data_IF_882247524122
#
_entry.id   IF_882247524122
#
_cell.length_a   1.000
_cell.length_b   1.000
_cell.length_c   1.000
_cell.angle_alpha   90.00
_cell.angle_beta   90.00
_cell.angle_gamma   90.00
#
_symmetry.space_group_name_H-M   'P 1'
#
loop_
_entity.id
_entity.type
_entity.pdbx_description
1 polymer ?
#
# COMPACT_ATOMS: atom_id res chain seq x y z
N UNK A 1 -8.16 5.41 -21.98
CA UNK A 1 -9.18 4.12 -21.20
C UNK A 1 -10.64 4.86 -20.91
N UNK A 2 -11.28 3.75 -21.10
CA UNK A 2 -12.80 3.99 -21.10
C UNK A 2 -13.33 4.39 -19.81
N UNK A 3 -13.85 5.55 -19.10
CA UNK A 3 -14.91 6.15 -17.86
C UNK A 3 -15.45 4.66 -17.47
N UNK A 4 -14.97 4.28 -16.08
CA UNK A 4 -15.83 3.35 -14.86
C UNK A 4 -17.18 3.64 -15.29
N UNK A 5 -18.08 2.97 -15.39
CA UNK A 5 -19.81 2.84 -15.19
C UNK A 5 -20.01 2.10 -13.78
N UNK A 6 -21.46 2.87 -13.40
CA UNK A 6 -21.68 2.54 -12.15
C UNK A 6 -21.42 0.55 -11.88
N UNK A 7 -21.56 -0.06 -12.90
CA UNK A 7 -20.93 -1.17 -12.25
C UNK A 7 -19.93 -1.83 -11.84
N UNK A 8 -18.54 -1.36 -12.94
CA UNK A 8 -17.80 -1.42 -12.74
C UNK A 8 -17.07 -1.08 -11.02
N UNK A 9 -17.59 0.41 -10.60
CA UNK A 9 -17.75 0.90 -9.31
C UNK A 9 -17.94 -0.17 -8.37
N UNK A 10 -19.28 -0.90 -8.74
CA UNK A 10 -19.59 -1.64 -7.92
C UNK A 10 -19.10 -2.95 -7.82
N UNK A 11 -18.45 -3.14 -8.68
CA UNK A 11 -16.97 -4.55 -8.71
C UNK A 11 -16.06 -3.92 -7.86
N UNK A 12 -15.65 -3.31 -8.23
CA UNK A 12 -14.25 -2.29 -7.09
C UNK A 12 -15.08 -1.98 -5.39
N UNK A 13 -15.73 -1.57 -5.30
CA UNK A 13 -16.43 -1.81 -4.02
C UNK A 13 -16.39 -3.22 -3.17
N UNK A 14 -17.22 -4.21 -4.08
CA UNK A 14 -17.59 -5.28 -3.54
C UNK A 14 -16.30 -6.46 -3.26
N UNK A 15 -15.09 -6.16 -3.69
CA UNK A 15 -13.80 -6.52 -4.10
C UNK A 15 -13.00 -5.73 -3.33
N UNK A 16 -13.30 -4.41 -2.91
CA UNK A 16 -12.49 -3.40 -1.80
C UNK A 16 -13.20 -4.11 -0.22
N UNK A 17 -14.03 -4.20 -0.06
CA UNK A 17 -14.66 -4.69 0.76
C UNK A 17 -14.66 -6.50 1.47
N UNK A 18 -14.62 -7.06 0.14
CA UNK A 18 -13.69 -8.53 0.59
C UNK A 18 -13.34 -9.38 -0.86
N UNK A 19 -12.05 -8.86 -0.89
CA UNK A 19 -10.61 -9.77 -1.93
C UNK A 19 -11.29 -10.87 -2.09
N UNK A 20 -11.70 -11.41 -1.40
CA UNK A 20 -11.06 -13.26 -1.64
C UNK A 20 -12.57 -13.83 -1.89
N UNK A 21 -13.66 -13.03 -2.43
CA UNK A 21 -14.79 -13.32 -3.00
C UNK A 21 -14.72 -13.80 -4.49
N UNK A 22 -15.11 -15.02 -4.67
CA UNK A 22 -15.47 -15.77 -5.79
C UNK A 22 -16.07 -15.23 -6.83
N UNK A 23 -15.91 -15.41 -8.22
CA UNK A 23 -16.41 -14.93 -9.29
C UNK A 23 -18.30 -14.95 -9.53
N UNK A 24 -18.29 -16.38 -8.40
CA UNK A 24 -19.84 -15.90 -8.80
C UNK A 24 -20.19 -16.00 -7.68
N UNK A 25 -19.70 -15.41 -6.35
CA UNK A 25 -20.11 -14.47 -5.49
C UNK A 25 -20.40 -13.16 -5.51
N UNK A 26 -19.76 -12.45 -6.48
CA UNK A 26 -19.17 -11.35 -7.27
C UNK A 26 -20.38 -10.77 -8.13
N UNK A 27 -20.56 -12.27 -9.11
CA UNK A 27 -21.28 -12.02 -10.07
C UNK A 27 -23.35 -11.72 -9.33
N UNK A 28 -23.45 -12.85 -8.51
CA UNK A 28 -24.58 -12.50 -7.51
C UNK A 28 -24.52 -11.32 -6.91
N UNK A 29 -23.43 -10.64 -5.97
CA UNK A 29 -23.45 -9.42 -6.01
C UNK A 29 -23.97 -8.01 -6.49
N UNK A 30 -23.25 -8.14 -7.75
CA UNK A 30 -23.25 -7.12 -8.76
C UNK A 30 -24.69 -7.49 -9.30
N UNK A 31 -25.87 -8.04 -9.58
CA UNK A 31 -26.39 -8.52 -10.33
C UNK A 31 -26.33 -9.19 -11.69
N UNK A 32 -24.67 -9.39 -12.09
CA UNK A 32 -24.39 -10.22 -13.89
C UNK A 32 -24.43 -11.68 -13.59
N UNK A 33 -24.14 -11.86 -15.43
CA UNK A 33 -23.86 -13.39 -15.72
C UNK A 33 -22.29 -13.06 -14.71
N UNK A 34 -22.19 -14.87 -14.32
CA UNK A 34 -20.55 -15.05 -14.02
C UNK A 34 -19.50 -14.60 -15.42
N UNK A 35 -19.76 -14.83 -16.79
CA UNK A 35 -19.01 -14.58 -18.03
C UNK A 35 -18.84 -12.68 -18.02
N UNK A 36 -20.10 -12.30 -17.62
CA UNK A 36 -19.61 -10.52 -17.71
C UNK A 36 -18.88 -10.29 -17.01
N UNK A 37 -18.98 -10.69 -15.57
CA UNK A 37 -17.82 -10.33 -14.15
C UNK A 37 -16.83 -10.35 -14.89
N UNK A 38 -16.14 -11.73 -14.79
CA UNK A 38 -15.20 -12.02 -15.48
C UNK A 38 -14.23 -11.35 -16.23
N UNK A 39 -15.07 -10.80 -17.24
CA UNK A 39 -14.82 -9.59 -18.64
C UNK A 39 -14.47 -8.46 -18.15
N UNK A 40 -15.59 -8.22 -17.21
CA UNK A 40 -15.31 -6.43 -16.36
C UNK A 40 -14.09 -6.61 -15.81
N UNK A 41 -14.08 -7.46 -14.79
CA UNK A 41 -12.83 -7.55 -13.69
C UNK A 41 -11.50 -7.82 -14.51
N UNK A 42 -11.19 -8.51 -15.54
CA UNK A 42 -10.41 -8.70 -16.60
C UNK A 42 -9.68 -7.45 -17.11
N UNK A 43 -10.94 -6.66 -17.39
CA UNK A 43 -10.63 -5.26 -17.89
C UNK A 43 -10.56 -4.26 -17.04
N UNK A 44 -10.72 -4.18 -15.90
CA UNK A 44 -10.58 -3.34 -14.50
C UNK A 44 -9.01 -3.93 -14.66
N UNK A 45 -8.35 -4.97 -14.20
CA UNK A 45 -7.18 -5.27 -13.83
C UNK A 45 -6.06 -4.72 -15.42
N UNK A 46 -6.54 -5.22 -16.32
CA UNK A 46 -5.74 -4.86 -17.49
C UNK A 46 -5.52 -3.29 -17.86
N UNK A 47 -6.39 -2.75 -17.54
CA UNK A 47 -6.38 -1.03 -17.50
C UNK A 47 -6.20 -0.54 -16.51
N UNK A 48 -5.51 -1.42 -15.60
CA UNK A 48 -4.83 -0.84 -14.14
C UNK A 48 -5.56 -0.63 -13.11
N UNK A 49 -7.28 -0.54 -13.21
CA UNK A 49 -8.17 0.35 -11.98
C UNK A 49 -8.03 -0.72 -11.24
N UNK A 50 -7.50 -2.35 -10.74
CA UNK A 50 -7.31 -3.28 -9.91
C UNK A 50 -5.97 -3.25 -9.99
N UNK A 51 -5.31 -2.85 -9.49
CA UNK A 51 -3.60 -3.15 -9.89
C UNK A 51 -3.57 -4.46 -9.07
N UNK A 52 -3.91 -4.92 -8.42
CA UNK A 52 -3.70 -6.50 -7.78
C UNK A 52 -5.03 -6.81 -6.19
N UNK A 53 -4.58 -7.90 -5.87
CA UNK A 53 -5.07 -8.29 -4.98
C UNK A 53 -3.93 -8.48 -3.54
N UNK A 54 -4.16 -8.22 -2.12
CA UNK A 54 -3.12 -8.66 -1.25
C UNK A 54 -4.19 -9.15 0.23
N UNK A 55 -2.96 -9.39 0.95
CA UNK A 55 -3.32 -10.09 2.12
C UNK A 55 -3.26 -8.77 3.15
N UNK A 56 -3.95 -7.75 3.84
CA UNK A 56 -3.53 -7.14 5.01
C UNK A 56 -3.26 -8.28 5.96
N UNK A 57 -2.53 -7.42 6.50
CA UNK A 57 -1.40 -8.61 7.58
C UNK A 57 -1.59 -7.52 8.98
N UNK A 58 -2.04 -8.06 10.85
CA UNK A 58 -1.43 -7.02 11.16
C UNK A 58 -0.04 -7.65 11.87
N UNK A 59 0.73 -5.82 12.06
CA UNK A 59 1.93 -5.88 11.41
C UNK A 59 2.53 -6.31 12.52
N UNK A 60 2.17 -6.16 13.69
CA UNK A 60 2.57 -6.63 15.61
C UNK A 60 2.59 -7.90 15.58
N UNK A 61 1.15 -8.75 14.85
CA UNK A 61 1.23 -10.12 14.97
C UNK A 61 2.36 -11.46 13.98
N UNK A 62 2.61 -10.26 12.41
CA UNK A 62 3.56 -10.75 11.32
C UNK A 62 5.05 -10.37 12.31
N UNK A 63 5.33 -9.83 13.61
CA UNK A 63 6.75 -9.86 13.98
C UNK A 63 7.16 -8.19 13.49
N UNK A 64 6.50 -7.09 13.30
CA UNK A 64 6.47 -5.84 12.97
C UNK A 64 6.54 -5.02 14.56
N UNK A 65 7.57 -5.08 15.12
CA UNK A 65 8.03 -4.13 16.83
C UNK A 65 7.37 -2.83 16.53
N UNK A 66 8.03 -2.21 15.49
CA UNK A 66 8.26 -0.64 15.41
C UNK A 66 7.63 0.02 13.75
N UNK A 67 6.78 0.52 13.79
CA UNK A 67 6.51 1.34 12.29
C UNK A 67 7.03 2.94 12.36
N UNK A 68 7.35 3.39 11.36
CA UNK A 68 7.56 4.70 11.39
C UNK A 68 7.38 5.71 9.93
N UNK A 69 6.49 6.54 9.84
CA UNK A 69 6.73 7.88 9.04
C UNK A 69 8.39 8.21 9.18
N UNK A 70 8.94 7.98 8.02
CA UNK A 70 10.16 8.51 7.35
C UNK A 70 10.00 9.42 6.36
N UNK A 71 10.30 10.97 6.64
CA UNK A 71 10.28 11.98 5.76
C UNK A 71 12.06 11.92 4.94
N UNK A 72 11.74 12.43 3.52
CA UNK A 72 13.06 12.61 3.20
C UNK A 72 13.38 14.04 2.38
N UNK A 73 14.34 14.71 2.74
CA UNK A 73 14.48 15.88 1.70
C UNK A 73 15.79 15.31 0.58
N UNK A 74 15.40 15.48 -0.78
CA UNK A 74 16.05 14.98 -1.70
C UNK A 74 17.06 16.34 -2.33
N UNK A 75 17.75 15.62 -3.04
CA UNK A 75 18.62 16.56 -4.26
C UNK A 75 17.46 16.88 -5.69
N UNK A 76 17.68 17.89 -5.90
CA UNK A 76 16.55 18.24 -7.44
C UNK A 76 17.12 16.88 -8.15
N UNK A 77 15.97 16.47 -9.00
CA UNK A 77 15.93 15.75 -9.71
C UNK A 77 16.31 14.48 -9.11
N UNK A 78 16.37 13.99 -8.06
CA UNK A 78 16.73 12.46 -7.85
C UNK A 78 15.97 11.66 -7.18
N UNK A 79 15.00 11.65 -7.47
CA UNK A 79 13.26 11.08 -7.30
C UNK A 79 13.60 9.64 -7.81
N UNK A 80 14.59 9.48 -9.04
CA UNK A 80 13.85 8.04 -9.89
C UNK A 80 15.16 7.54 -9.25
N UNK A 81 16.32 7.78 -8.61
CA UNK A 81 17.24 7.41 -8.05
C UNK A 81 16.95 6.97 -6.98
N UNK A 82 16.33 7.84 -5.79
CA UNK A 82 16.11 7.51 -4.34
C UNK A 82 14.60 6.19 -4.58
N UNK A 83 14.11 6.33 -5.09
CA UNK A 83 12.36 5.77 -5.41
C UNK A 83 12.97 4.23 -5.38
N UNK A 84 13.81 4.16 -6.74
CA UNK A 84 13.85 2.94 -6.71
C UNK A 84 14.80 2.00 -5.58
N UNK A 85 15.79 2.82 -5.42
CA UNK A 85 16.55 2.18 -3.98
C UNK A 85 15.27 1.67 -2.53
N UNK A 86 14.83 2.99 -2.14
CA UNK A 86 13.89 3.01 -1.25
C UNK A 86 12.82 1.78 -1.60
N UNK A 87 11.85 1.44 -2.62
CA UNK A 87 11.52 0.22 -3.23
C UNK A 87 12.16 -1.30 -3.46
N UNK A 88 13.27 -1.27 -2.93
CA UNK A 88 14.13 -2.57 -3.43
C UNK A 88 13.99 -2.82 -1.39
N UNK A 89 13.90 -1.68 -0.73
CA UNK A 89 14.02 -2.33 1.29
C UNK A 89 13.02 -2.86 1.34
N UNK A 90 12.83 -4.04 1.74
CA UNK A 90 11.92 -5.16 2.55
C UNK A 90 11.27 -4.42 3.53
N UNK A 91 11.79 -3.46 4.36
CA UNK A 91 11.58 -2.87 5.28
C UNK A 91 10.07 -1.17 4.66
N UNK A 92 10.38 -1.57 3.91
CA UNK A 92 9.63 0.10 3.54
C UNK A 92 8.31 -0.93 2.34
N UNK A 93 6.82 -0.22 2.96
CA UNK A 93 5.78 -0.93 2.51
C UNK A 93 5.19 0.13 2.42
N UNK A 94 5.36 1.11 1.87
CA UNK A 94 4.89 2.55 0.97
C UNK A 94 5.55 4.10 0.63
N UNK A 95 5.56 4.11 -0.42
CA UNK A 95 6.55 5.82 -1.00
C UNK A 95 5.21 6.49 -1.37
N UNK A 96 5.35 7.68 -1.22
CA UNK A 96 4.87 8.60 -1.54
C UNK A 96 5.32 9.91 -1.97
N UNK A 97 5.77 10.31 -2.66
CA UNK A 97 6.14 11.80 -3.00
C UNK A 97 5.10 12.88 -2.68
N UNK A 98 5.57 14.03 -2.18
CA UNK A 98 4.79 14.55 -1.56
C UNK A 98 5.51 16.00 -1.80
N UNK A 99 4.33 17.19 -1.70
CA UNK A 99 4.67 18.54 -1.84
C UNK A 99 4.48 19.32 -0.16
N UNK A 100 5.31 20.00 -0.34
CA UNK A 100 5.59 21.02 1.02
C UNK A 100 6.96 21.17 1.50
N UNK A 101 6.97 20.63 2.76
CA UNK A 101 8.40 20.55 4.00
C UNK A 101 9.39 19.58 3.23
N UNK A 102 8.73 18.44 3.04
CA UNK A 102 9.70 17.19 2.59
C UNK A 102 9.06 16.87 1.21
N UNK A 103 10.07 16.16 0.38
CA UNK A 103 9.82 15.34 -1.10
C UNK A 103 9.17 14.30 -1.04
N UNK A 104 9.80 13.44 0.03
CA UNK A 104 9.22 11.76 -0.02
C UNK A 104 8.75 11.60 1.35
N UNK A 105 7.48 10.85 1.69
CA UNK A 105 7.12 10.28 2.90
C UNK A 105 7.26 8.55 2.33
N UNK A 106 7.87 8.39 3.38
CA UNK A 106 8.07 6.43 3.80
C UNK A 106 7.64 5.53 4.79
N UNK A 107 6.49 4.83 4.42
CA UNK A 107 6.48 4.07 6.39
C UNK A 107 7.56 2.84 5.87
N UNK A 108 7.92 2.95 7.36
CA UNK A 108 8.97 1.93 7.80
C UNK A 108 8.69 0.83 8.45
N UNK A 109 8.33 -0.46 8.31
CA UNK A 109 8.17 -1.28 9.55
C UNK A 109 9.78 -2.17 9.90
N UNK A 110 9.64 -2.45 10.90
CA UNK A 110 11.13 -3.05 11.52
C UNK A 110 10.45 -3.74 12.78
N UNK A 111 11.35 -5.08 13.19
CA UNK A 111 11.29 -5.77 14.32
C UNK A 111 11.61 -5.04 15.84
N UNK A 112 12.25 -4.12 15.63
CA UNK A 112 12.73 -3.21 16.99
C UNK A 112 13.43 -1.73 16.53
N UNK A 113 14.35 -0.98 17.15
CA UNK A 113 14.57 -0.02 16.92
C UNK A 113 15.94 -0.12 16.87
N UNK A 114 16.74 -0.83 16.87
CA UNK A 114 17.95 -1.20 16.11
C UNK A 114 18.12 -1.47 14.33
N UNK A 115 17.08 -1.96 14.29
CA UNK A 115 16.24 -2.44 12.69
C UNK A 115 15.93 -1.51 12.53
N UNK A 116 15.12 0.21 12.81
CA UNK A 116 15.04 1.14 12.46
C UNK A 116 16.23 1.99 11.92
N UNK A 117 17.11 2.36 13.12
CA UNK A 117 18.13 3.13 13.44
C UNK A 117 19.02 2.47 11.79
N UNK A 118 19.18 1.37 11.67
CA UNK A 118 19.70 0.73 10.23
C UNK A 118 19.51 1.23 9.53
N UNK A 119 17.80 1.16 8.97
CA UNK A 119 17.12 1.68 8.25
C UNK A 119 17.52 3.34 8.01
N UNK A 120 17.91 3.98 8.82
CA UNK A 120 17.24 5.33 8.92
C UNK A 120 18.99 6.37 8.56
N UNK A 121 19.77 5.77 9.47
CA UNK A 121 20.96 6.24 9.47
C UNK A 121 21.76 5.28 8.81
N UNK A 122 22.08 4.56 8.41
CA UNK A 122 23.05 3.49 7.68
C UNK A 122 22.44 3.16 5.83
N UNK A 123 20.85 2.89 5.88
CA UNK A 123 20.58 3.53 4.40
C UNK A 123 20.56 4.48 3.83
N UNK A 124 19.46 5.34 4.32
CA UNK A 124 18.98 6.20 3.79
C UNK A 124 19.79 7.19 3.83
N UNK A 125 20.56 7.76 4.90
CA UNK A 125 21.35 8.86 5.06
C UNK A 125 22.40 8.86 4.03
N UNK A 126 23.19 7.51 4.15
CA UNK A 126 23.82 7.28 3.11
C UNK A 126 23.80 7.21 1.65
N UNK A 127 22.52 7.48 1.43
CA UNK A 127 21.99 7.93 0.25
C UNK A 127 22.60 8.92 -0.42
N UNK A 128 23.64 9.28 -1.42
CA UNK A 128 24.05 10.39 -1.63
C UNK A 128 22.99 11.79 -2.44
N UNK A 129 21.82 11.19 -2.66
CA UNK A 129 20.77 12.14 -2.95
C UNK A 129 20.25 12.13 -1.81
N UNK A 130 19.99 11.79 -0.52
CA UNK A 130 19.34 12.17 0.49
C UNK A 130 19.65 13.18 1.09
N UNK A 131 19.68 14.64 1.38
CA UNK A 131 19.42 15.38 2.56
C UNK A 131 19.72 15.73 3.64
N UNK A 132 18.25 15.33 3.59
CA UNK A 132 17.73 15.13 5.36
C UNK A 132 16.99 13.99 5.78
N UNK A 133 16.66 13.23 6.77
CA UNK A 133 15.79 12.48 6.93
C UNK A 133 14.86 13.15 8.31
N UNK A 134 13.87 12.85 8.04
CA UNK A 134 12.81 13.25 9.77
C UNK A 134 12.02 11.60 10.53
N UNK A 135 11.62 10.97 11.21
CA UNK A 135 11.30 10.08 11.33
C UNK A 135 10.51 10.23 12.82
N UNK A 136 9.10 10.03 12.42
CA UNK A 136 8.23 10.07 13.42
C UNK A 136 7.72 8.29 13.84
N UNK A 137 7.68 8.21 14.98
CA UNK A 137 7.17 7.16 15.15
C UNK A 137 5.43 6.92 15.18
N UNK A 138 5.31 5.81 14.52
CA UNK A 138 3.50 5.18 14.93
C UNK A 138 3.10 4.50 15.74
N UNK A 139 2.67 5.37 16.61
CA UNK A 139 1.90 4.15 18.11
C UNK A 139 1.14 3.49 17.74
N UNK A 140 0.05 3.80 17.01
CA UNK A 140 -0.82 2.84 16.69
C UNK A 140 -1.49 3.56 15.23
N UNK A 141 -1.72 2.78 14.16
CA UNK A 141 -2.32 2.43 12.88
C UNK A 141 -3.62 2.16 13.00
N UNK A 142 -4.89 2.85 12.45
CA UNK A 142 -6.14 2.98 12.80
C UNK A 142 -6.77 2.77 11.27
N UNK A 143 -7.24 1.56 10.34
CA UNK A 143 -7.70 1.48 9.71
C UNK A 143 -9.38 1.37 9.22
N UNK A 144 -9.74 2.52 8.39
CA UNK A 144 -11.28 2.29 8.66
C UNK A 144 -11.92 1.05 8.18
N UNK A 145 -13.17 0.59 8.53
CA UNK A 145 -13.99 -0.30 8.61
C UNK A 145 -14.29 -0.82 7.54
N UNK A 146 -14.05 -0.54 6.32
CA UNK A 146 -13.88 -0.48 4.96
C UNK A 146 -13.34 -1.78 4.30
N UNK A 147 -12.00 -2.59 5.27
CA UNK A 147 -11.50 -3.64 4.67
C UNK A 147 -12.05 -4.70 5.79
N UNK A 148 -12.86 -5.37 5.11
CA UNK A 148 -13.47 -6.43 6.16
C UNK A 148 -12.59 -7.13 6.91
N UNK A 149 -12.33 -7.06 8.21
CA UNK A 149 -11.79 -8.35 8.96
C UNK A 149 -12.69 -9.11 9.05
N UNK A 150 -12.52 -10.32 8.33
CA UNK A 150 -13.32 -11.64 7.88
C UNK A 150 -12.33 -12.26 9.41
N UNK A 151 -12.79 -11.63 11.14
CA UNK A 151 -11.89 -12.95 12.10
C UNK A 151 -12.48 -13.99 11.59
N UNK A 152 -11.61 -14.99 12.05
CA UNK A 152 -12.55 -16.65 12.51
C UNK A 152 -13.44 -16.29 13.88
N UNK A 153 -14.57 -16.09 13.48
CA UNK A 153 -15.63 -16.95 14.83
C UNK A 153 -16.04 -15.50 15.73
N UNK A 154 -16.86 -15.22 15.00
CA UNK A 154 -18.25 -15.07 16.06
C UNK A 154 -19.12 -15.82 15.77
#
# INVERSE_FOLDING_TARGET
MAPLDDTDRLIVAALRADGRLSMRALAARVHLSRANTYSRVARLQRDGVITGFSAVIDPARYGYGLSAYVYLDIAQRSWKAVSRQVLSMPEVDHVAFISGEHDILLRVRTHDAASLRDVVLTRLQEMPEVRATQTVLIFEELEPATVSRAGPGA
#
